data_IF_334232418969
#
_entry.id   IF_334232418969
#
_cell.length_a   1.000
_cell.length_b   1.000
_cell.length_c   1.000
_cell.angle_alpha   90.00
_cell.angle_beta   90.00
_cell.angle_gamma   90.00
#
_symmetry.space_group_name_H-M   'P 1'
#
loop_
_entity.id
_entity.type
_entity.pdbx_description
1 polymer ?
#
# COMPACT_ATOMS: atom_id res chain seq x y z
N UNK A 1 10.97 7.52 5.54
CA UNK A 1 9.87 8.54 5.50
C UNK A 1 8.48 8.32 6.47
N UNK A 2 7.87 9.35 6.66
CA UNK A 2 7.13 9.34 7.58
C UNK A 2 5.60 8.78 6.85
N UNK A 3 5.42 7.23 7.12
CA UNK A 3 4.25 6.59 6.78
C UNK A 3 2.87 6.51 8.16
N UNK A 4 2.73 7.04 8.57
CA UNK A 4 1.34 7.54 9.87
C UNK A 4 0.18 7.50 9.06
N UNK A 5 0.51 8.61 7.76
CA UNK A 5 -0.94 8.61 6.64
C UNK A 5 -1.06 7.63 5.86
N UNK A 6 -0.44 6.64 6.15
CA UNK A 6 -0.55 5.63 5.02
C UNK A 6 -1.08 4.29 5.75
N UNK A 7 -2.25 4.35 5.30
CA UNK A 7 -3.70 3.24 5.48
C UNK A 7 -2.78 1.80 5.90
N UNK A 8 -3.24 1.05 6.72
CA UNK A 8 -2.75 0.22 6.93
C UNK A 8 -3.78 -1.14 6.99
N UNK A 9 -3.38 -2.45 6.52
CA UNK A 9 -4.35 -3.40 6.20
C UNK A 9 -5.87 -3.06 7.08
N UNK A 10 -5.70 -3.07 8.10
CA UNK A 10 -6.89 -3.14 8.82
C UNK A 10 -8.12 -2.18 9.24
N UNK A 11 -7.64 -0.97 8.35
CA UNK A 11 -8.10 0.20 7.65
C UNK A 11 -8.61 0.67 6.74
N UNK A 12 -8.40 -0.86 6.13
CA UNK A 12 -8.95 -0.49 4.77
C UNK A 12 -10.54 -0.61 4.86
N UNK A 13 -11.11 -0.46 3.75
CA UNK A 13 -12.47 -0.47 3.50
C UNK A 13 -13.49 -1.61 3.32
N UNK A 14 -12.43 -2.67 3.33
CA UNK A 14 -12.72 -3.95 3.22
C UNK A 14 -11.64 -4.96 3.39
N UNK A 15 -12.31 -6.28 3.66
CA UNK A 15 -11.69 -7.22 4.27
C UNK A 15 -10.29 -7.86 3.52
N UNK A 16 -9.03 -7.34 3.86
CA UNK A 16 -7.84 -7.57 3.39
C UNK A 16 -7.35 -9.58 3.67
N UNK A 17 -6.81 -10.39 3.06
CA UNK A 17 -6.49 -11.19 3.11
C UNK A 17 -5.34 -11.08 3.51
N UNK A 18 -5.00 -12.41 4.10
CA UNK A 18 -3.33 -12.30 5.52
C UNK A 18 -1.92 -12.17 4.28
N UNK A 19 -1.93 -12.75 3.20
CA UNK A 19 -0.95 -12.91 2.31
C UNK A 19 -1.02 -11.10 1.45
N UNK A 20 -2.02 -10.93 1.40
CA UNK A 20 -2.04 -9.41 0.87
C UNK A 20 -1.41 -8.09 1.90
N UNK A 21 -2.26 -8.66 3.19
CA UNK A 21 -2.13 -7.73 4.54
C UNK A 21 -0.10 -7.76 4.79
N UNK A 22 0.53 -9.23 4.28
CA UNK A 22 1.78 -8.93 4.79
C UNK A 22 1.98 -8.38 4.07
N UNK A 23 2.33 -8.18 2.81
CA UNK A 23 3.09 -7.34 1.98
C UNK A 23 2.66 -6.19 1.80
N UNK A 24 1.56 -5.44 2.30
CA UNK A 24 1.11 -4.41 2.50
C UNK A 24 1.87 -3.88 3.59
N UNK A 25 2.03 -4.68 4.38
CA UNK A 25 2.95 -3.83 5.71
C UNK A 25 4.80 -3.84 5.52
N UNK A 26 5.02 -5.00 4.66
CA UNK A 26 6.35 -5.12 4.01
C UNK A 26 6.57 -3.72 3.27
N UNK A 27 5.81 -3.35 2.77
CA UNK A 27 5.90 -1.77 1.91
C UNK A 27 6.14 -1.14 2.84
N UNK A 28 5.15 -0.61 3.93
CA UNK A 28 5.05 0.02 4.47
C UNK A 28 6.63 0.23 5.47
N UNK A 29 6.82 -0.74 5.69
CA UNK A 29 8.06 -0.91 6.26
C UNK A 29 9.12 -0.81 5.93
N UNK A 30 9.55 -1.09 4.61
CA UNK A 30 9.94 -0.27 3.43
C UNK A 30 10.24 0.95 3.46
N UNK A 31 9.12 1.92 3.30
CA UNK A 31 9.08 3.14 2.93
C UNK A 31 9.34 4.17 4.67
N UNK A 32 9.39 3.29 5.66
CA UNK A 32 9.54 4.04 7.16
C UNK A 32 11.33 3.85 6.72
N UNK A 33 11.68 2.47 6.28
CA UNK A 33 13.08 2.50 6.56
C UNK A 33 14.35 3.49 5.44
N UNK A 34 12.91 4.08 4.15
CA UNK A 34 13.84 4.49 3.25
C UNK A 34 14.32 3.44 2.44
N UNK A 35 14.08 2.36 2.07
CA UNK A 35 14.72 1.15 1.51
C UNK A 35 14.68 1.38 -0.15
N UNK A 36 16.33 0.67 -0.53
CA UNK A 36 17.01 1.11 -1.79
C UNK A 36 15.93 0.26 -2.36
N UNK A 37 15.17 -0.69 -1.91
CA UNK A 37 14.47 -1.98 -2.99
C UNK A 37 13.51 -1.92 -3.03
N UNK A 38 12.79 -0.74 -2.69
CA UNK A 38 11.33 -0.69 -3.00
C UNK A 38 10.46 -1.25 -3.86
N UNK A 39 11.32 -1.07 -4.94
CA UNK A 39 10.85 -1.49 -6.55
C UNK A 39 10.12 -2.95 -5.71
N UNK A 40 10.51 -4.11 -5.47
CA UNK A 40 10.66 -5.43 -4.89
C UNK A 40 9.23 -5.36 -4.34
N UNK A 41 8.73 -4.75 -3.25
CA UNK A 41 7.80 -4.54 -2.16
C UNK A 41 6.49 -3.96 -2.54
N UNK A 42 6.76 -3.20 -4.11
CA UNK A 42 5.38 -2.39 -4.86
C UNK A 42 5.34 -3.88 -5.94
N UNK A 43 5.75 -4.95 -6.43
CA UNK A 43 5.99 -5.70 -7.24
C UNK A 43 5.20 -6.98 -6.22
N UNK A 44 6.14 -6.98 -5.42
CA UNK A 44 4.61 -8.26 -4.36
C UNK A 44 3.14 -7.72 -4.07
N UNK A 45 3.35 -6.07 -3.71
CA UNK A 45 1.96 -5.88 -3.57
C UNK A 45 1.30 -6.07 -4.94
N UNK A 46 1.59 -5.73 -5.94
CA UNK A 46 1.00 -5.72 -7.29
C UNK A 46 0.43 -7.56 -7.54
N UNK A 47 1.88 -8.15 -7.30
CA UNK A 47 1.31 -9.47 -7.22
C UNK A 47 -0.35 -10.01 -6.88
N UNK A 48 0.09 -9.44 -5.18
CA UNK A 48 -0.82 -10.40 -4.67
C UNK A 48 -2.31 -9.63 -4.32
N UNK A 49 -2.27 -8.16 -5.39
CA UNK A 49 -3.85 -7.83 -5.23
C UNK A 49 -4.50 -8.43 -6.21
N UNK A 50 -3.76 -8.97 -7.25
CA UNK A 50 -4.39 -9.61 -8.12
C UNK A 50 -5.31 -11.31 -7.48
N UNK A 51 -4.34 -11.59 -6.25
CA UNK A 51 -5.36 -12.65 -5.28
C UNK A 51 -6.99 -12.47 -4.80
N UNK A 52 -7.37 -10.88 -5.08
CA UNK A 52 -8.78 -10.33 -4.27
C UNK A 52 -9.35 -10.06 -5.50
N UNK A 53 -10.61 -9.35 -5.42
CA UNK A 53 -11.67 -9.02 -6.01
C UNK A 53 -10.97 -8.01 -7.15
N UNK A 54 -11.40 -7.63 -8.55
CA UNK A 54 -11.12 -6.72 -9.10
C UNK A 54 -10.78 -5.42 -8.71
N UNK A 55 -12.30 -4.81 -8.07
CA UNK A 55 -12.39 -3.17 -7.53
C UNK A 55 -11.60 -3.22 -6.26
N UNK A 56 -11.36 -4.37 -5.58
CA UNK A 56 -10.02 -4.20 -4.62
C UNK A 56 -8.83 -4.45 -4.75
N UNK A 57 -8.10 -5.28 -6.19
CA UNK A 57 -7.43 -4.85 -6.48
C UNK A 57 -7.31 -3.60 -7.03
N UNK A 58 -7.75 -3.17 -8.25
CA UNK A 58 -7.40 -2.06 -8.46
C UNK A 58 -7.50 -0.23 -7.80
N UNK A 59 -8.31 -0.87 -6.68
CA UNK A 59 -8.18 -0.01 -5.37
C UNK A 59 -6.59 0.29 -4.90
N UNK A 60 -6.20 -1.12 -4.44
CA UNK A 60 -4.88 -1.27 -4.20
C UNK A 60 -3.54 -0.98 -4.54
N UNK A 61 -3.95 -1.10 -5.97
CA UNK A 61 -2.26 -0.39 -7.16
C UNK A 61 -2.37 0.88 -6.81
N UNK A 62 -3.72 1.79 -7.13
CA UNK A 62 -4.10 2.74 -7.15
C UNK A 62 -3.07 3.53 -5.99
N UNK A 63 -3.73 3.12 -4.77
CA UNK A 63 -3.20 3.80 -3.48
C UNK A 63 -2.24 3.33 -3.01
N UNK A 64 -1.89 2.16 -3.39
CA UNK A 64 -0.08 1.96 -2.69
C UNK A 64 0.51 1.44 -4.18
N UNK A 65 0.30 1.02 -4.66
CA UNK A 65 1.45 0.75 -5.96
C UNK A 65 1.63 2.38 -6.71
N UNK A 66 0.61 2.96 -7.26
CA UNK A 66 0.70 3.95 -7.83
C UNK A 66 1.24 5.59 -6.71
N UNK A 67 1.20 4.99 -5.70
CA UNK A 67 1.47 5.95 -4.90
C UNK A 67 0.49 6.94 -4.94
N UNK A 68 -1.04 6.62 -4.59
CA UNK A 68 -2.16 7.35 -4.50
C UNK A 68 -1.99 7.98 -3.04
N UNK A 69 -1.65 7.55 -2.09
CA UNK A 69 -1.54 8.26 -0.45
C UNK A 69 -0.98 9.11 -0.52
N UNK A 70 -0.03 9.35 -1.67
CA UNK A 70 0.68 10.86 -1.51
C UNK A 70 -0.29 12.25 -2.09
N UNK A 71 -1.29 12.20 -2.97
CA UNK A 71 -2.51 12.88 -3.21
C UNK A 71 -3.25 13.59 -1.24
N UNK A 72 -3.41 12.47 -0.80
CA UNK A 72 -4.05 12.64 0.55
C UNK A 72 -2.80 13.56 1.47
N UNK A 73 -1.82 13.32 1.52
CA UNK A 73 -0.62 14.27 2.26
C UNK A 73 -0.60 15.42 1.94
N UNK A 74 -0.72 15.51 0.27
CA UNK A 74 -0.62 16.99 -0.02
C UNK A 74 -1.70 17.94 0.37
N UNK A 75 -3.04 17.29 0.15
CA UNK A 75 -4.49 17.78 0.51
C UNK A 75 -4.59 18.36 2.01
N UNK A 76 -3.59 17.86 2.64
CA UNK A 76 -3.85 18.03 4.38
C UNK A 76 -2.66 19.50 4.72
N UNK A 77 -1.67 18.92 3.86
CA UNK A 77 -0.66 20.18 4.15
C UNK A 77 -1.13 21.78 3.93
N UNK A 78 -2.61 21.96 3.08
CA UNK A 78 -3.19 23.24 2.19
C UNK A 78 -4.12 23.40 3.77
#
# INVERSE_FOLDING_TARGET
MDTSQILRPHELPFAVPEFLAHDINELIAALERDDVNLDAYLDEVDGSARGVRSEQDDWIRQYYVNFGWRKLQNERAD
#
